data_IF_056296111460
#
_entry.id   IF_056296111460
#
_cell.length_a   1.000
_cell.length_b   1.000
_cell.length_c   1.000
_cell.angle_alpha   90.00
_cell.angle_beta   90.00
_cell.angle_gamma   90.00
#
_symmetry.space_group_name_H-M   'P 1'
#
loop_
_entity.id
_entity.type
_entity.pdbx_description
1 polymer ?
#
# COMPACT_ATOMS: atom_id res chain seq x y z
N UNK A 1 33.39 -11.59 -13.65
CA UNK A 1 33.83 -10.99 -14.18
C UNK A 1 33.49 -11.26 -16.01
N UNK A 2 32.69 -10.54 -16.19
CA UNK A 2 32.46 -10.67 -17.70
C UNK A 2 32.66 -9.95 -18.62
N UNK A 3 33.87 -9.92 -19.78
CA UNK A 3 34.70 -8.97 -20.62
C UNK A 3 33.49 -8.94 -21.87
N UNK A 4 33.13 -8.06 -22.54
CA UNK A 4 32.66 -7.68 -23.71
C UNK A 4 33.69 -7.37 -24.21
N UNK A 5 33.65 -7.56 -25.82
CA UNK A 5 34.73 -7.34 -26.86
C UNK A 5 36.38 -7.53 -26.72
N UNK A 6 36.30 -8.67 -27.21
CA UNK A 6 37.96 -8.86 -27.90
C UNK A 6 38.08 -8.38 -29.37
N UNK A 7 38.83 -7.47 -29.49
CA UNK A 7 39.39 -7.38 -30.15
C UNK A 7 41.07 -6.04 -30.13
N UNK A 8 42.26 -6.64 -30.21
CA UNK A 8 43.50 -5.66 -30.14
C UNK A 8 43.23 -5.03 -31.58
N UNK A 9 43.94 -3.30 -31.13
CA UNK A 9 43.80 -2.45 -32.27
C UNK A 9 44.84 -2.31 -33.76
N UNK A 10 45.21 -3.38 -33.73
CA UNK A 10 46.21 -4.07 -34.34
C UNK A 10 45.76 -4.33 -35.35
N UNK A 11 44.38 -4.53 -36.20
CA UNK A 11 44.08 -5.90 -37.29
C UNK A 11 42.60 -5.06 -37.25
N UNK A 12 42.52 -4.11 -38.38
CA UNK A 12 40.72 -3.98 -39.14
C UNK A 12 41.14 -3.03 -40.16
N UNK A 13 41.75 -3.51 -41.30
CA UNK A 13 42.19 -2.27 -42.19
C UNK A 13 40.30 -2.52 -43.25
N UNK A 14 40.55 -1.13 -44.15
CA UNK A 14 39.07 -0.71 -44.51
C UNK A 14 38.34 0.25 -43.49
N UNK A 15 39.01 1.41 -43.13
CA UNK A 15 38.29 2.47 -42.94
C UNK A 15 38.44 3.72 -44.10
N UNK A 16 37.37 3.67 -44.79
CA UNK A 16 37.52 5.06 -45.83
C UNK A 16 36.19 5.51 -45.81
N UNK A 17 36.18 7.32 -46.08
CA UNK A 17 35.11 8.45 -45.55
C UNK A 17 33.75 8.55 -46.02
N UNK A 18 33.24 7.60 -46.90
CA UNK A 18 32.28 7.70 -47.50
C UNK A 18 30.92 6.84 -47.04
N UNK A 19 30.22 6.74 -45.53
CA UNK A 19 28.94 6.31 -45.39
C UNK A 19 28.49 6.52 -44.39
N UNK A 20 27.68 7.54 -44.90
CA UNK A 20 25.95 7.37 -43.71
C UNK A 20 24.73 7.12 -43.83
N UNK A 21 24.60 6.09 -43.01
CA UNK A 21 23.39 5.74 -42.56
C UNK A 21 23.26 4.71 -41.41
N UNK A 22 22.40 5.46 -40.19
CA UNK A 22 21.57 4.88 -39.67
C UNK A 22 21.48 3.04 -39.60
N UNK A 23 20.91 2.71 -37.87
CA UNK A 23 20.63 1.93 -37.57
C UNK A 23 21.73 0.68 -37.57
N UNK A 24 22.59 0.30 -36.90
CA UNK A 24 22.45 -1.55 -36.82
C UNK A 24 23.91 -0.90 -35.36
N UNK A 25 23.34 -1.91 -33.93
CA UNK A 25 23.95 -2.22 -33.16
C UNK A 25 25.29 -2.73 -33.95
N UNK A 26 26.36 -2.10 -33.39
CA UNK A 26 27.78 -2.83 -33.47
C UNK A 26 29.05 -2.10 -33.56
N UNK A 27 29.91 -2.19 -32.89
CA UNK A 27 30.98 -2.00 -32.43
C UNK A 27 31.65 -0.36 -32.45
N UNK A 28 32.20 0.36 -31.67
CA UNK A 28 33.57 1.18 -31.28
C UNK A 28 33.36 2.20 -30.12
N UNK A 29 34.36 1.70 -29.11
CA UNK A 29 34.64 2.80 -27.97
C UNK A 29 35.67 4.24 -28.77
N UNK A 30 35.20 5.07 -28.34
CA UNK A 30 35.36 6.25 -28.71
C UNK A 30 36.10 7.30 -27.38
N UNK A 31 37.07 8.07 -27.80
CA UNK A 31 37.87 8.70 -26.24
C UNK A 31 38.06 10.21 -26.83
N UNK A 32 37.01 10.73 -25.82
CA UNK A 32 36.87 12.22 -25.74
C UNK A 32 35.54 12.69 -24.58
N UNK A 33 36.14 13.13 -23.36
CA UNK A 33 35.28 13.48 -22.77
C UNK A 33 35.01 15.02 -22.77
N UNK A 34 33.25 15.50 -22.99
CA UNK A 34 32.67 16.89 -22.72
C UNK A 34 31.26 16.60 -21.95
N UNK A 35 31.42 16.59 -20.67
CA UNK A 35 29.85 15.95 -20.31
C UNK A 35 28.72 16.94 -20.16
N UNK A 36 27.89 16.98 -21.28
CA UNK A 36 26.83 17.40 -21.34
C UNK A 36 25.72 16.87 -20.59
N UNK A 37 25.31 17.19 -19.13
CA UNK A 37 24.38 17.29 -18.70
C UNK A 37 23.07 17.85 -19.46
N UNK A 38 22.96 17.15 -19.84
CA UNK A 38 21.28 17.82 -20.40
C UNK A 38 20.14 17.39 -18.94
N UNK A 39 19.85 18.26 -18.25
CA UNK A 39 18.76 18.20 -17.01
C UNK A 39 17.30 17.35 -17.33
N UNK A 40 17.35 17.08 -18.05
CA UNK A 40 15.53 16.90 -19.09
C UNK A 40 15.34 15.47 -19.85
N UNK A 41 16.90 14.67 -19.59
CA UNK A 41 16.79 13.47 -19.77
C UNK A 41 17.78 12.15 -19.05
N UNK A 42 16.90 11.90 -17.97
CA UNK A 42 17.46 10.91 -17.01
C UNK A 42 17.64 9.97 -17.47
N UNK A 43 18.16 9.07 -18.11
CA UNK A 43 18.36 8.02 -19.04
C UNK A 43 18.53 6.85 -17.75
N UNK A 44 17.83 5.80 -17.78
CA UNK A 44 18.33 4.57 -16.66
C UNK A 44 18.77 3.52 -16.89
N UNK A 45 19.85 3.02 -16.67
CA UNK A 45 20.19 1.33 -16.38
C UNK A 45 19.84 0.77 -15.33
N UNK A 46 19.09 0.14 -15.79
CA UNK A 46 18.09 -0.84 -14.17
C UNK A 46 18.54 -2.30 -14.88
N UNK A 47 19.09 -2.98 -14.09
CA UNK A 47 19.72 -4.18 -13.47
C UNK A 47 18.19 -5.28 -12.94
N UNK A 48 18.07 -6.22 -13.41
CA UNK A 48 16.90 -7.32 -12.82
C UNK A 48 17.78 -8.20 -12.24
N UNK A 49 17.63 -8.78 -11.20
CA UNK A 49 17.81 -10.18 -11.12
C UNK A 49 16.75 -10.53 -10.64
N UNK A 50 16.25 -12.47 -11.24
CA UNK A 50 15.07 -12.61 -11.28
C UNK A 50 14.21 -12.08 -11.91
N UNK A 51 14.11 -11.26 -12.58
CA UNK A 51 13.15 -10.33 -13.53
C UNK A 51 12.53 -9.68 -12.54
N UNK A 52 12.96 -9.20 -11.43
CA UNK A 52 12.88 -8.11 -10.56
C UNK A 52 13.67 -6.72 -10.37
N UNK A 53 13.59 -5.73 -10.38
CA UNK A 53 14.14 -4.57 -11.32
C UNK A 53 14.84 -4.10 -10.07
N UNK A 54 16.20 -3.78 -9.90
CA UNK A 54 17.32 -3.31 -8.85
C UNK A 54 17.19 -2.21 -8.69
N UNK A 55 17.11 -1.58 -7.84
CA UNK A 55 17.36 -0.22 -7.67
C UNK A 55 18.30 0.26 -7.06
N UNK A 56 19.43 0.82 -7.99
CA UNK A 56 20.65 0.97 -7.01
C UNK A 56 20.64 1.87 -6.44
N UNK A 57 21.93 2.22 -4.97
CA UNK A 57 21.73 3.30 -4.29
C UNK A 57 22.01 4.89 -5.42
N UNK A 58 22.32 6.26 -4.67
CA UNK A 58 22.46 7.38 -5.29
C UNK A 58 23.53 6.98 -5.86
N UNK A 59 24.07 8.15 -6.55
CA UNK A 59 24.92 7.81 -7.92
C UNK A 59 26.19 7.78 -6.92
N UNK A 60 26.93 7.07 -6.90
CA UNK A 60 28.53 6.64 -6.09
C UNK A 60 29.54 7.79 -7.23
N UNK A 61 30.68 8.19 -7.26
CA UNK A 61 31.41 8.62 -8.01
C UNK A 61 32.57 7.27 -8.09
N UNK A 62 32.55 6.22 -7.59
CA UNK A 62 33.31 5.11 -7.57
C UNK A 62 32.39 4.52 -8.43
N UNK A 63 31.19 4.11 -8.62
CA UNK A 63 30.31 3.53 -9.36
C UNK A 63 30.07 2.21 -9.00
N UNK A 64 30.44 1.57 -7.34
CA UNK A 64 30.23 0.45 -6.90
C UNK A 64 29.09 0.47 -6.29
N UNK A 65 28.27 -0.79 -6.37
CA UNK A 65 26.56 -0.79 -6.27
C UNK A 65 26.78 -2.24 -5.56
N UNK A 66 26.10 -2.30 -4.33
CA UNK A 66 26.17 -3.88 -3.82
C UNK A 66 24.78 -3.95 -3.57
N UNK A 67 24.13 -5.12 -4.43
CA UNK A 67 22.58 -5.50 -3.72
C UNK A 67 22.64 -6.57 -3.20
N UNK A 68 22.10 -7.00 -2.10
CA UNK A 68 21.68 -8.52 -1.17
C UNK A 68 20.17 -9.10 -2.31
N UNK A 69 20.29 -9.96 -2.87
CA UNK A 69 19.51 -10.70 -2.97
C UNK A 69 19.15 -12.09 -2.35
N UNK A 70 17.95 -12.38 -1.86
CA UNK A 70 17.59 -13.69 -1.15
C UNK A 70 17.45 -14.64 -2.30
N UNK A 71 18.06 -15.56 -2.34
CA UNK A 71 18.04 -16.66 -3.66
C UNK A 71 17.10 -17.84 -2.95
N UNK A 72 16.45 -18.21 -3.62
CA UNK A 72 14.87 -19.37 -3.95
C UNK A 72 15.67 -20.66 -4.65
N UNK A 73 17.40 -21.10 -4.41
CA UNK A 73 17.76 -21.89 -4.86
C UNK A 73 17.87 -22.52 -6.15
N UNK A 74 16.82 -21.50 -7.05
CA UNK A 74 16.99 -22.04 -8.67
C UNK A 74 18.35 -20.79 -8.96
N UNK A 75 19.05 -20.85 -10.37
CA UNK A 75 19.72 -20.32 -11.23
C UNK A 75 19.73 -18.70 -10.70
N UNK A 76 20.62 -17.76 -10.48
CA UNK A 76 20.09 -16.10 -10.51
C UNK A 76 19.95 -15.92 -12.01
N UNK A 77 19.08 -15.04 -12.85
CA UNK A 77 19.07 -14.16 -14.22
C UNK A 77 19.52 -13.34 -13.90
N UNK A 78 20.44 -12.65 -14.59
CA UNK A 78 20.43 -11.14 -14.55
C UNK A 78 20.16 -10.87 -16.21
N UNK A 79 19.26 -9.74 -16.21
CA UNK A 79 18.70 -8.68 -17.18
C UNK A 79 19.49 -6.96 -17.05
N UNK A 80 20.33 -6.92 -18.32
CA UNK A 80 20.35 -5.22 -18.81
C UNK A 80 20.01 -5.30 -19.61
N UNK A 81 19.07 -3.86 -19.18
CA UNK A 81 18.76 -3.26 -20.54
C UNK A 81 19.28 -1.91 -20.97
N UNK A 82 19.76 -1.81 -22.16
CA UNK A 82 20.39 -0.71 -22.52
C UNK A 82 19.90 -0.32 -23.83
N UNK A 83 19.19 1.18 -23.51
CA UNK A 83 18.13 1.63 -24.48
C UNK A 83 18.80 2.33 -25.83
N UNK A 84 19.19 1.36 -26.83
CA UNK A 84 19.70 1.76 -28.43
C UNK A 84 19.73 3.17 -28.72
N UNK A 85 19.16 4.01 -28.10
CA UNK A 85 19.20 5.71 -28.68
C UNK A 85 19.47 6.79 -27.48
N UNK A 86 19.64 6.13 -26.21
CA UNK A 86 19.59 7.03 -24.74
C UNK A 86 21.00 7.80 -24.59
N UNK A 87 22.15 6.63 -25.12
CA UNK A 87 22.87 7.35 -24.48
C UNK A 87 24.33 7.09 -25.89
N UNK A 88 24.74 8.17 -25.48
CA UNK A 88 26.36 8.49 -26.59
C UNK A 88 27.58 8.14 -26.40
N UNK A 89 27.54 7.33 -25.07
CA UNK A 89 28.85 6.80 -23.89
C UNK A 89 28.99 5.29 -23.73
N UNK A 90 29.79 4.70 -25.29
CA UNK A 90 29.56 3.55 -25.09
C UNK A 90 31.28 3.00 -24.41
N UNK A 91 31.26 3.50 -23.46
CA UNK A 91 32.70 3.28 -21.94
C UNK A 91 32.18 3.01 -20.96
N UNK A 92 31.94 1.68 -20.73
CA UNK A 92 31.78 1.60 -19.12
C UNK A 92 31.79 -0.18 -19.03
N UNK A 93 32.46 -0.85 -17.59
CA UNK A 93 32.77 -1.98 -17.37
C UNK A 93 31.78 -2.22 -15.98
N UNK A 94 30.46 -3.15 -16.24
CA UNK A 94 30.06 -3.52 -15.13
C UNK A 94 30.32 -4.88 -14.60
N UNK A 95 30.89 -4.90 -13.39
CA UNK A 95 31.82 -5.59 -12.78
C UNK A 95 30.22 -6.74 -11.76
N UNK A 96 29.88 -7.52 -12.10
CA UNK A 96 28.99 -8.17 -11.13
C UNK A 96 29.99 -9.21 -10.02
N UNK A 97 30.15 -8.79 -8.88
CA UNK A 97 30.51 -9.70 -7.81
C UNK A 97 29.64 -9.95 -7.12
N UNK A 98 28.90 -11.49 -7.43
CA UNK A 98 28.10 -12.44 -6.07
C UNK A 98 29.13 -12.87 -5.38
N UNK A 99 28.95 -12.42 -4.11
CA UNK A 99 29.28 -12.43 -2.76
C UNK A 99 28.22 -13.40 -2.10
N UNK A 100 28.71 -14.72 -1.58
CA UNK A 100 27.80 -15.48 -0.95
C UNK A 100 27.35 -14.94 0.97
N UNK A 101 27.23 -14.17 1.12
CA UNK A 101 27.13 -13.35 2.25
C UNK A 101 26.67 -14.31 3.62
N UNK A 102 27.77 -14.43 4.63
CA UNK A 102 26.97 -15.14 5.39
C UNK A 102 25.73 -14.76 6.08
N UNK A 103 23.87 -14.92 6.32
CA UNK A 103 23.42 -14.44 6.64
C UNK A 103 23.24 -14.03 8.13
N UNK A 104 23.07 -12.54 8.18
CA UNK A 104 22.43 -12.20 9.70
C UNK A 104 20.80 -13.40 9.68
N UNK A 105 21.11 -14.50 10.61
CA UNK A 105 20.48 -15.55 10.86
C UNK A 105 18.58 -14.92 10.83
N UNK A 106 18.05 -14.38 9.58
CA UNK A 106 16.37 -13.55 9.81
C UNK A 106 16.58 -12.29 9.43
N UNK A 107 16.89 -11.58 8.44
CA UNK A 107 17.13 -10.76 7.86
C UNK A 107 16.21 -11.19 6.11
N UNK A 108 15.18 -10.49 6.00
CA UNK A 108 15.05 -10.99 4.75
C UNK A 108 13.61 -9.67 3.79
N UNK A 109 13.60 -9.22 3.05
CA UNK A 109 12.71 -8.01 2.37
C UNK A 109 12.04 -8.89 0.98
N UNK A 110 10.74 -8.80 1.33
CA UNK A 110 10.00 -9.14 -0.21
C UNK A 110 10.41 -8.72 -1.47
N UNK A 111 11.08 -7.63 -1.60
CA UNK A 111 11.21 -6.58 -2.80
C UNK A 111 10.49 -5.64 -3.41
N UNK A 112 9.50 -5.15 -2.68
CA UNK A 112 8.55 -4.11 -3.27
C UNK A 112 9.18 -2.92 -3.56
N UNK A 113 8.76 -2.66 -5.06
CA UNK A 113 9.21 -1.37 -5.41
C UNK A 113 8.56 -0.43 -4.17
N UNK A 114 8.89 0.80 -3.70
CA UNK A 114 8.56 1.91 -3.07
C UNK A 114 7.65 2.47 -4.00
N UNK A 115 6.46 3.29 -3.10
CA UNK A 115 6.16 4.46 -3.70
C UNK A 115 5.74 5.60 -3.10
N UNK A 116 5.50 6.81 -3.60
CA UNK A 116 5.67 8.08 -2.57
C UNK A 116 4.47 8.63 -3.01
N UNK A 117 3.84 8.96 -1.83
CA UNK A 117 2.69 10.25 -2.21
C UNK A 117 3.40 11.52 -2.35
N UNK A 118 4.07 12.23 -2.49
CA UNK A 118 4.98 12.97 -2.92
C UNK A 118 6.27 13.23 -3.08
N UNK A 119 6.47 13.64 -4.31
CA UNK A 119 7.59 13.69 -4.75
C UNK A 119 9.03 14.63 -3.97
N UNK A 120 10.14 14.10 -4.00
CA UNK A 120 11.39 14.75 -3.89
C UNK A 120 11.73 15.26 -5.09
N UNK A 121 12.79 16.43 -5.57
CA UNK A 121 12.83 16.98 -6.64
C UNK A 121 13.26 16.46 -7.37
N UNK A 122 12.85 15.44 -8.34
CA UNK A 122 13.35 15.47 -9.97
C UNK A 122 12.90 14.25 -10.32
N UNK A 123 11.66 13.43 -9.67
CA UNK A 123 11.40 12.28 -10.81
C UNK A 123 9.92 11.68 -9.73
N UNK A 124 8.36 11.29 -9.92
CA UNK A 124 7.38 10.96 -9.69
C UNK A 124 6.73 10.68 -8.32
N UNK A 125 6.47 12.24 -8.32
CA UNK A 125 5.17 12.56 -7.55
C UNK A 125 3.68 13.21 -8.90
N UNK A 126 3.76 12.20 -10.21
CA UNK A 126 2.68 12.74 -11.00
C UNK A 126 1.31 12.43 -10.34
N UNK A 127 0.92 12.10 -9.07
CA UNK A 127 -0.29 12.00 -8.10
C UNK A 127 -0.49 12.84 -7.45
N UNK A 128 0.93 13.64 -6.81
CA UNK A 128 1.00 14.73 -5.48
C UNK A 128 -0.49 15.38 -5.12
N UNK A 129 -0.59 16.05 -6.57
CA UNK A 129 -1.41 16.85 -6.49
C UNK A 129 -2.66 16.32 -6.85
N UNK A 130 -3.23 15.63 -6.75
CA UNK A 130 -4.51 15.07 -7.20
C UNK A 130 -5.26 15.11 -6.01
N UNK A 131 -6.70 15.14 -6.28
CA UNK A 131 -7.52 15.09 -5.49
C UNK A 131 -7.98 13.91 -5.05
N UNK A 132 -7.72 13.70 -3.33
CA UNK A 132 -7.87 12.28 -3.12
C UNK A 132 -9.80 12.00 -2.25
N UNK A 133 -10.21 11.32 -2.82
CA UNK A 133 -11.81 10.70 -2.32
C UNK A 133 -12.48 11.70 -3.20
N UNK A 134 -13.85 12.66 -2.60
CA UNK A 134 -15.20 13.13 -3.26
C UNK A 134 -14.30 14.67 -3.31
N UNK A 135 -14.10 15.13 -3.93
CA UNK A 135 -13.43 16.75 -3.80
C UNK A 135 -15.17 17.56 -2.75
N UNK A 136 -15.90 17.36 -3.67
CA UNK A 136 -17.41 18.17 -2.83
C UNK A 136 -17.07 18.15 -1.14
N UNK A 137 -16.79 16.89 -0.57
CA UNK A 137 -16.98 16.72 1.12
C UNK A 137 -15.44 16.47 2.16
N UNK A 138 -14.33 16.50 0.63
CA UNK A 138 -12.76 15.85 1.67
C UNK A 138 -11.58 15.94 0.95
N UNK A 139 -11.49 17.79 0.37
CA UNK A 139 -10.48 17.54 -0.88
C UNK A 139 -9.13 17.76 -0.47
N UNK A 140 -9.08 17.26 0.21
CA UNK A 140 -7.19 17.22 0.54
C UNK A 140 -6.48 16.12 -0.63
N UNK A 141 -5.13 16.56 -1.07
CA UNK A 141 -4.22 15.99 -2.04
C UNK A 141 -4.07 14.47 -1.56
N UNK A 142 -3.49 13.73 -2.40
CA UNK A 142 -2.64 12.29 -2.11
C UNK A 142 -1.20 12.37 -1.75
N UNK A 143 -0.72 13.82 -2.25
CA UNK A 143 0.49 13.98 -1.26
C UNK A 143 0.57 14.91 0.10
N UNK A 144 -1.19 14.89 0.45
CA UNK A 144 -1.03 15.44 1.75
C UNK A 144 -1.31 14.09 2.58
N UNK A 145 -2.46 13.67 2.35
CA UNK A 145 -2.64 12.32 3.35
C UNK A 145 -3.18 10.82 2.66
N UNK A 146 -2.11 10.94 1.58
CA UNK A 146 -2.25 9.68 0.78
C UNK A 146 -1.60 8.50 0.98
N UNK A 147 -1.20 8.26 2.47
CA UNK A 147 -0.35 7.24 3.09
C UNK A 147 -1.07 5.96 2.54
N UNK A 148 -1.67 5.74 3.27
CA UNK A 148 -2.68 4.47 3.14
C UNK A 148 -3.42 4.73 1.79
N UNK A 149 -3.87 5.04 1.09
CA UNK A 149 -4.12 4.84 -0.57
C UNK A 149 -2.21 4.45 -1.27
N UNK A 150 -1.62 4.62 -1.08
CA UNK A 150 0.01 4.73 -1.32
C UNK A 150 0.25 3.21 -1.05
N UNK A 151 0.22 2.77 -0.16
CA UNK A 151 0.55 1.31 0.42
C UNK A 151 -0.33 0.81 0.00
N UNK A 152 -1.61 0.53 -0.10
CA UNK A 152 -2.35 0.01 -1.00
C UNK A 152 -1.74 -0.06 -2.34
N UNK A 153 -1.65 0.52 -2.94
CA UNK A 153 -1.13 0.49 -4.13
C UNK A 153 0.29 -0.32 -4.59
N UNK A 154 1.46 -0.06 -3.59
CA UNK A 154 2.30 -0.89 -3.82
C UNK A 154 1.79 -2.33 -3.24
N UNK A 155 0.94 -2.65 -2.30
CA UNK A 155 0.53 -4.05 -1.81
C UNK A 155 -0.35 -4.39 -3.13
N UNK A 156 -0.88 -3.55 -3.49
CA UNK A 156 -1.88 -4.01 -5.12
C UNK A 156 -0.62 -4.56 -6.48
N UNK A 157 0.43 -3.77 -6.49
CA UNK A 157 1.32 -4.20 -7.59
C UNK A 157 2.58 -5.20 -7.16
N UNK A 158 2.77 -5.45 -5.88
CA UNK A 158 3.05 -7.24 -5.32
C UNK A 158 2.74 -8.29 -5.26
N UNK A 159 1.26 -7.90 -5.11
CA UNK A 159 0.33 -9.22 -6.15
C UNK A 159 -0.05 -9.29 -7.69
N UNK A 160 0.06 -7.78 -8.21
CA UNK A 160 -0.45 -8.06 -9.27
C UNK A 160 1.08 -7.92 -10.65
N UNK A 161 2.17 -8.18 -10.26
CA UNK A 161 3.50 -8.61 -10.76
C UNK A 161 3.48 -10.09 -11.44
N UNK A 162 3.26 -10.84 -11.08
CA UNK A 162 2.62 -12.46 -11.32
C UNK A 162 1.47 -12.13 -12.11
N UNK A 163 0.24 -11.53 -12.36
CA UNK A 163 -0.29 -11.21 -13.09
C UNK A 163 -0.11 -10.21 -14.64
N UNK A 164 0.97 -9.89 -14.68
CA UNK A 164 1.26 -8.21 -15.50
C UNK A 164 0.49 -7.20 -15.27
N UNK A 165 0.01 -7.12 -14.02
CA UNK A 165 -1.05 -5.78 -13.70
C UNK A 165 0.24 -4.65 -12.73
N UNK A 166 0.18 -3.44 -13.08
CA UNK A 166 0.48 -2.58 -12.24
C UNK A 166 -0.88 -1.08 -11.98
N UNK A 167 -0.35 -0.90 -10.75
CA UNK A 167 -1.46 0.20 -10.81
C UNK A 167 -1.00 1.52 -9.70
N UNK A 168 -0.79 2.90 -10.32
CA UNK A 168 -0.54 3.63 -9.23
C UNK A 168 -1.46 4.04 -8.29
N UNK A 169 -0.99 4.86 -7.42
CA UNK A 169 -1.76 5.70 -6.30
C UNK A 169 -3.03 6.43 -7.38
N UNK A 170 -2.84 7.44 -7.89
CA UNK A 170 -3.35 7.77 -9.51
C UNK A 170 -4.60 6.91 -9.85
N UNK A 171 -4.26 5.94 -10.26
CA UNK A 171 -5.11 4.69 -10.83
C UNK A 171 -6.19 4.21 -9.84
N UNK A 172 -5.59 4.06 -8.82
CA UNK A 172 -6.19 3.49 -7.54
C UNK A 172 -7.53 4.50 -6.91
N UNK A 173 -6.92 5.81 -6.94
CA UNK A 173 -7.97 7.07 -6.45
C UNK A 173 -9.01 7.20 -7.20
N UNK A 174 -8.52 7.25 -8.44
CA UNK A 174 -9.50 7.61 -9.76
C UNK A 174 -10.51 6.19 -9.97
N UNK A 175 -10.25 4.94 -10.06
CA UNK A 175 -10.94 3.78 -9.32
C UNK A 175 -12.11 3.66 -7.88
N UNK A 176 -11.71 4.19 -7.09
CA UNK A 176 -12.47 4.23 -5.80
C UNK A 176 -13.17 5.04 -6.14
N UNK A 177 -13.12 6.63 -6.73
CA UNK A 177 -14.03 7.84 -6.64
C UNK A 177 -15.01 7.18 -7.60
N UNK A 178 -14.69 6.58 -8.66
CA UNK A 178 -16.26 6.11 -9.31
C UNK A 178 -16.55 4.92 -8.78
N UNK A 179 -15.97 4.14 -7.78
CA UNK A 179 -16.63 3.06 -7.38
C UNK A 179 -17.41 3.47 -5.93
N UNK A 180 -17.24 3.91 -5.09
CA UNK A 180 -18.16 4.78 -3.90
C UNK A 180 -16.72 4.26 -2.64
N UNK A 181 -15.82 4.66 -3.44
CA UNK A 181 -14.46 3.75 -2.79
C UNK A 181 -13.91 4.75 -1.10
N UNK A 182 -14.73 5.80 -0.90
CA UNK A 182 -14.53 6.37 0.11
C UNK A 182 -15.84 6.70 0.78
N UNK A 183 -15.18 6.51 2.49
CA UNK A 183 -16.22 6.83 3.80
C UNK A 183 -16.72 8.37 3.13
N UNK A 184 -18.35 8.58 3.73
CA UNK A 184 -18.65 10.06 3.22
C UNK A 184 -18.51 11.07 3.99
N UNK A 185 -18.00 12.32 3.36
CA UNK A 185 -17.43 13.48 4.17
C UNK A 185 -15.88 13.24 4.28
N UNK A 186 -15.09 12.12 4.24
CA UNK A 186 -13.60 11.86 4.81
C UNK A 186 -12.81 11.06 3.84
N UNK A 187 -11.58 11.37 3.29
CA UNK A 187 -10.50 11.09 2.47
C UNK A 187 -10.61 9.04 2.97
N UNK A 188 -10.91 8.66 3.71
CA UNK A 188 -10.83 7.54 3.98
C UNK A 188 -11.57 6.20 3.40
N UNK A 189 -10.23 5.48 2.93
CA UNK A 189 -10.60 4.29 2.26
C UNK A 189 -11.52 3.26 2.49
N UNK A 190 -12.70 2.96 1.96
CA UNK A 190 -13.21 1.42 2.19
C UNK A 190 -12.29 0.32 2.09
N UNK A 191 -11.72 -0.30 2.79
CA UNK A 191 -10.51 -1.43 2.00
C UNK A 191 -11.26 -2.80 1.94
N UNK A 192 -12.54 -2.77 1.83
CA UNK A 192 -13.37 -3.69 1.30
C UNK A 192 -13.19 -3.26 -0.13
N UNK A 193 -13.90 -2.29 -0.67
CA UNK A 193 -13.27 -1.62 -2.06
C UNK A 193 -12.16 -2.06 -2.28
N UNK A 194 -10.82 -1.66 -1.89
CA UNK A 194 -9.48 -2.10 -2.68
C UNK A 194 -9.55 -4.01 -2.59
N UNK A 195 -10.05 -4.31 -2.20
CA UNK A 195 -9.93 -5.96 -1.78
C UNK A 195 -11.36 -5.85 -3.48
N UNK A 196 -12.06 -5.54 -3.86
CA UNK A 196 -12.73 -5.51 -4.57
C UNK A 196 -11.88 -5.42 -6.26
N UNK A 197 -11.36 -4.45 -5.84
CA UNK A 197 -10.25 -3.69 -6.77
C UNK A 197 -9.21 -5.08 -7.36
N UNK A 198 -8.90 -5.50 -6.34
CA UNK A 198 -7.80 -6.34 -6.64
C UNK A 198 -8.36 -7.86 -6.97
N UNK A 199 -9.64 -8.35 -6.61
CA UNK A 199 -10.35 -9.06 -7.26
C UNK A 199 -10.57 -9.46 -8.75
N UNK A 200 -11.15 -7.90 -9.24
CA UNK A 200 -11.32 -7.83 -10.44
C UNK A 200 -10.21 -7.44 -10.98
N UNK A 201 -9.14 -7.02 -11.09
CA UNK A 201 -7.92 -6.88 -11.60
C UNK A 201 -7.20 -8.17 -11.95
N UNK A 202 -7.19 -8.88 -10.69
CA UNK A 202 -6.32 -9.77 -11.00
C UNK A 202 -7.09 -11.27 -11.21
N UNK A 203 -8.53 -11.38 -11.07
CA UNK A 203 -9.15 -12.42 -11.27
C UNK A 203 -9.30 -13.12 -10.64
N UNK A 204 -8.46 -13.13 -9.37
CA UNK A 204 -8.15 -14.08 -8.05
C UNK A 204 -8.45 -13.94 -7.11
N UNK A 205 -8.57 -15.15 -6.50
CA UNK A 205 -9.46 -15.27 -5.14
C UNK A 205 -8.41 -14.30 -4.14
N UNK A 206 -8.57 -13.07 -3.33
CA UNK A 206 -8.51 -12.50 -2.43
C UNK A 206 -9.45 -12.62 -0.62
N UNK A 207 -8.32 -12.45 0.33
CA UNK A 207 -8.89 -12.30 1.23
C UNK A 207 -8.36 -10.85 1.95
N UNK A 208 -9.06 -10.16 3.07
CA UNK A 208 -9.06 -9.28 3.60
C UNK A 208 -8.76 -9.36 4.95
N UNK A 209 -7.24 -9.32 5.69
CA UNK A 209 -6.92 -9.49 6.70
C UNK A 209 -7.02 -7.67 7.30
N UNK A 210 -7.40 -8.06 8.47
CA UNK A 210 -7.53 -6.87 9.45
C UNK A 210 -7.59 -7.02 10.75
N UNK A 211 -6.78 -6.48 11.93
CA UNK A 211 -6.34 -6.59 13.12
C UNK A 211 -5.52 -5.25 13.88
N UNK A 212 -5.58 -5.82 14.98
CA UNK A 212 -4.71 -5.10 16.48
C UNK A 212 -3.46 -5.56 15.99
N UNK A 213 -2.04 -4.22 16.12
CA UNK A 213 -0.78 -4.94 16.48
C UNK A 213 -0.49 -6.32 17.01
N UNK A 214 0.05 -7.18 16.35
CA UNK A 214 0.89 -8.32 17.03
C UNK A 214 1.69 -8.83 15.71
N UNK A 215 2.96 -8.86 16.84
CA UNK A 215 4.44 -9.18 16.02
C UNK A 215 4.79 -10.29 15.51
N UNK A 216 4.06 -11.67 16.56
CA UNK A 216 4.24 -12.45 16.11
C UNK A 216 3.34 -13.03 14.57
N UNK A 217 2.14 -12.55 14.47
CA UNK A 217 1.39 -12.78 13.17
C UNK A 217 2.10 -11.39 12.03
N UNK A 218 2.60 -10.67 12.77
CA UNK A 218 3.42 -9.68 11.51
C UNK A 218 4.57 -10.68 10.80
N UNK A 219 5.23 -10.92 12.09
CA UNK A 219 6.34 -12.42 11.40
C UNK A 219 5.92 -14.00 10.75
N UNK A 220 4.99 -13.88 10.70
CA UNK A 220 4.32 -15.24 10.39
C UNK A 220 3.59 -14.90 8.99
N UNK A 221 2.64 -13.24 8.68
CA UNK A 221 2.84 -13.23 7.17
C UNK A 221 3.65 -13.14 6.28
N UNK A 222 4.99 -11.97 6.96
CA UNK A 222 6.07 -11.68 5.68
C UNK A 222 6.85 -12.67 5.41
N UNK A 223 7.40 -13.91 6.41
CA UNK A 223 7.90 -14.99 6.43
C UNK A 223 6.92 -15.40 5.41
N UNK A 224 5.47 -15.78 5.05
CA UNK A 224 4.73 -16.21 4.15
C UNK A 224 4.56 -15.36 3.01
N UNK A 225 5.53 -14.39 2.74
CA UNK A 225 5.40 -13.49 1.68
C UNK A 225 4.56 -12.74 1.64
N UNK A 226 3.31 -12.46 2.87
CA UNK A 226 2.46 -11.46 2.55
C UNK A 226 2.87 -10.23 3.12
N UNK A 227 3.12 -9.21 2.50
CA UNK A 227 3.00 -7.41 2.93
C UNK A 227 2.07 -7.22 3.78
N UNK A 228 2.59 -6.50 4.90
CA UNK A 228 1.39 -6.16 5.52
C UNK A 228 1.47 -4.21 5.80
N UNK A 229 0.05 -3.63 5.93
CA UNK A 229 0.30 -2.24 6.16
C UNK A 229 0.34 -2.01 7.63
N UNK A 230 0.93 -0.99 8.40
CA UNK A 230 0.91 -0.74 9.45
C UNK A 230 -0.03 0.39 10.15
N UNK A 231 -0.45 1.01 10.82
CA UNK A 231 -0.91 2.13 11.25
C UNK A 231 -0.18 2.36 12.09
N UNK A 232 0.51 3.78 12.03
CA UNK A 232 1.39 4.53 12.99
C UNK A 232 1.20 5.77 13.79
N UNK A 233 1.99 6.07 14.31
CA UNK A 233 1.57 7.76 14.52
C UNK A 233 0.18 7.78 15.23
N UNK A 234 -0.44 6.66 15.99
CA UNK A 234 -1.27 6.91 16.22
C UNK A 234 -3.20 6.72 15.79
N UNK A 235 -2.41 6.01 14.59
CA UNK A 235 -3.39 5.62 13.34
C UNK A 235 -3.90 6.87 12.42
N UNK A 236 -2.84 7.97 12.54
CA UNK A 236 -2.51 9.13 11.74
C UNK A 236 -1.74 9.12 10.38
N UNK A 237 -0.76 7.84 10.26
CA UNK A 237 0.33 7.51 9.44
C UNK A 237 -0.06 6.38 8.99
N UNK A 238 0.34 5.79 8.09
CA UNK A 238 1.06 4.63 7.23
C UNK A 238 1.84 4.05 6.46
N UNK A 239 2.43 2.93 7.16
CA UNK A 239 3.52 2.36 5.52
C UNK A 239 3.59 0.89 5.39
N UNK A 240 4.13 0.65 5.21
CA UNK A 240 4.00 -1.03 4.56
C UNK A 240 5.52 -1.84 4.75
N UNK A 241 4.95 -2.74 5.69
CA UNK A 241 6.25 -3.56 6.20
C UNK A 241 6.44 -4.86 5.00
N UNK A 242 7.14 -4.84 4.82
CA UNK A 242 8.12 -5.64 3.80
C UNK A 242 8.77 -6.77 4.06
N UNK A 243 9.20 -6.46 5.26
CA UNK A 243 10.34 -8.12 5.95
C UNK A 243 10.92 -7.51 7.26
N UNK A 244 11.72 -8.48 7.84
CA UNK A 244 12.26 -8.82 8.86
C UNK A 244 13.77 -8.45 9.11
N UNK A 245 14.23 -7.79 9.97
CA UNK A 245 15.75 -7.32 9.72
C UNK A 245 16.04 -6.90 11.38
N UNK A 246 17.44 -6.35 11.74
CA UNK A 246 17.58 -5.60 12.96
C UNK A 246 18.11 -4.20 12.38
N UNK A 247 17.84 -3.75 13.62
CA UNK A 247 18.39 -2.02 13.75
C UNK A 247 18.89 -1.88 15.02
N UNK A 248 20.74 -2.03 14.89
CA UNK A 248 21.49 -1.72 16.15
C UNK A 248 21.19 -2.97 17.10
N UNK A 249 21.26 -4.09 16.51
CA UNK A 249 21.10 -5.40 17.08
C UNK A 249 19.82 -5.70 17.54
N UNK A 250 19.27 -4.93 17.31
CA UNK A 250 17.33 -5.23 18.03
C UNK A 250 16.34 -5.40 17.01
N UNK A 251 15.85 -6.49 16.85
CA UNK A 251 14.73 -6.98 15.80
C UNK A 251 13.77 -6.32 15.54
N UNK A 252 13.42 -5.93 14.47
CA UNK A 252 12.94 -5.10 13.42
C UNK A 252 12.04 -5.02 12.21
N UNK A 253 11.25 -4.56 11.54
CA UNK A 253 10.80 -4.64 10.31
C UNK A 253 11.23 -3.41 8.96
N UNK A 254 11.86 -4.03 7.64
CA UNK A 254 11.68 -3.19 6.81
C UNK A 254 10.20 -2.84 6.32
N UNK A 255 10.34 -1.49 6.02
CA UNK A 255 9.11 -0.63 5.84
C UNK A 255 9.32 0.64 4.13
N UNK A 256 8.40 0.35 3.81
CA UNK A 256 8.65 1.33 2.61
C UNK A 256 7.32 2.40 3.21
N UNK A 257 7.72 3.53 3.39
CA UNK A 257 7.32 4.70 3.86
C UNK A 257 6.82 5.42 2.68
N UNK A 258 5.16 5.69 2.65
CA UNK A 258 4.98 6.86 1.74
C UNK A 258 5.11 8.41 1.22
N UNK A 259 5.49 8.75 2.56
CA UNK A 259 5.86 10.03 2.91
C UNK A 259 7.07 10.62 3.35
N UNK A 260 7.90 9.70 4.17
CA UNK A 260 9.67 10.05 4.74
C UNK A 260 10.37 8.84 4.30
N UNK A 261 10.14 8.44 2.72
CA UNK A 261 11.38 7.93 2.19
C UNK A 261 12.59 9.24 2.10
N UNK A 262 13.49 9.58 2.28
CA UNK A 262 14.14 10.52 1.90
C UNK A 262 15.02 9.54 1.24
N UNK A 263 15.87 10.31 -0.03
CA UNK A 263 16.87 9.65 -1.02
C UNK A 263 18.92 9.19 0.19
N UNK A 264 18.32 9.67 1.11
CA UNK A 264 19.58 9.01 2.39
C UNK A 264 19.55 8.12 2.73
N UNK A 265 17.72 8.10 3.44
CA UNK A 265 17.23 7.23 3.95
C UNK A 265 17.25 5.36 3.23
N UNK A 266 18.25 4.94 2.85
CA UNK A 266 18.19 3.75 1.75
C UNK A 266 17.62 2.47 2.62
N UNK A 267 17.48 2.48 3.60
CA UNK A 267 16.73 0.94 4.33
C UNK A 267 15.51 1.33 5.26
N UNK A 268 14.94 2.04 5.06
CA UNK A 268 14.33 2.78 6.72
C UNK A 268 13.32 1.27 7.11
N UNK A 269 13.61 1.15 8.61
CA UNK A 269 12.78 0.55 8.96
C UNK A 269 12.32 0.60 9.82
N UNK A 270 11.33 0.04 10.88
CA UNK A 270 9.88 0.57 11.79
C UNK A 270 10.79 1.37 12.91
N UNK A 271 11.86 0.68 13.48
CA UNK A 271 12.20 1.02 14.68
C UNK A 271 13.03 2.31 14.91
N UNK A 272 13.54 2.70 13.28
CA UNK A 272 14.34 3.92 12.85
C UNK A 272 13.32 5.13 13.06
N UNK A 273 12.06 4.65 12.61
CA UNK A 273 10.89 6.08 12.43
C UNK A 273 9.99 5.93 13.80
N UNK A 274 9.89 4.99 13.61
CA UNK A 274 8.99 4.79 14.87
C UNK A 274 8.82 3.96 16.18
N UNK A 275 10.01 3.79 16.12
CA UNK A 275 10.13 2.92 17.28
C UNK A 275 9.51 1.27 17.96
N UNK A 276 9.54 0.74 16.72
CA UNK A 276 8.51 -0.50 16.42
C UNK A 276 7.00 -0.06 17.08
N UNK A 277 6.70 1.16 17.21
CA UNK A 277 5.26 1.17 17.89
C UNK A 277 4.17 1.31 16.22
N UNK A 278 3.21 0.31 16.36
CA UNK A 278 1.82 0.55 15.61
C UNK A 278 0.91 -0.24 16.38
N UNK A 279 -0.59 0.10 15.62
CA UNK A 279 -1.65 -0.26 16.40
C UNK A 279 -2.91 -1.03 15.36
N UNK A 280 -2.47 -1.28 14.53
CA UNK A 280 -3.41 -1.83 13.20
C UNK A 280 -2.11 -2.57 12.33
N UNK A 281 -3.04 -3.37 11.84
CA UNK A 281 -2.61 -4.16 11.00
C UNK A 281 -3.37 -5.08 9.70
N UNK A 282 -2.97 -4.22 8.56
CA UNK A 282 -3.99 -4.89 7.40
C UNK A 282 -2.74 -5.23 6.39
N UNK A 283 -3.75 -6.40 5.63
CA UNK A 283 -3.16 -6.98 4.64
C UNK A 283 -4.43 -7.71 3.55
N UNK A 284 -3.53 -8.05 2.31
CA UNK A 284 -4.35 -8.82 1.39
C UNK A 284 -4.02 -10.21 1.12
N UNK A 285 -4.24 -11.43 0.91
CA UNK A 285 -3.90 -12.87 0.50
C UNK A 285 -4.35 -13.67 -0.60
N UNK A 286 -3.99 -13.76 -1.46
CA UNK A 286 -4.38 -14.80 -2.28
C UNK A 286 -4.50 -15.74 -1.65
N UNK A 287 -5.87 -16.94 -2.25
CA UNK A 287 -6.47 -17.92 -1.09
C UNK A 287 -6.81 -18.82 -2.10
N UNK A 288 -6.55 -20.39 -2.10
CA UNK A 288 -7.13 -21.17 -2.40
C UNK A 288 -8.63 -21.27 -2.58
N UNK A 289 -9.40 -21.49 -3.79
CA UNK A 289 -10.67 -21.70 -3.79
C UNK A 289 -11.56 -20.67 -3.82
N UNK A 290 -13.41 -20.32 -4.01
CA UNK A 290 -13.35 -19.02 -4.42
C UNK A 290 -13.72 -17.98 -2.95
N UNK A 291 -13.21 -17.12 -2.82
CA UNK A 291 -13.07 -16.43 -1.54
C UNK A 291 -14.61 -15.57 -1.39
N UNK A 292 -15.58 -16.14 -0.31
CA UNK A 292 -16.86 -15.53 -0.08
C UNK A 292 -16.53 -13.69 -0.02
N UNK A 293 -17.23 -13.06 -0.95
CA UNK A 293 -16.91 -11.77 -0.77
C UNK A 293 -17.94 -10.84 -0.08
N UNK A 294 -18.80 -12.00 0.43
CA UNK A 294 -19.25 -11.38 1.93
C UNK A 294 -18.49 -10.37 2.51
N UNK A 295 -19.27 -9.27 3.33
CA UNK A 295 -19.17 -8.35 4.68
C UNK A 295 -19.70 -7.20 4.83
N UNK A 296 -19.60 -7.39 5.95
CA UNK A 296 -20.16 -6.05 6.71
C UNK A 296 -19.23 -4.91 7.15
N UNK A 297 -19.06 -3.55 6.96
CA UNK A 297 -18.50 -2.41 6.86
C UNK A 297 -19.32 -1.05 7.38
N UNK A 298 -18.97 -0.77 8.58
CA UNK A 298 -19.79 0.42 9.54
C UNK A 298 -18.80 1.36 9.66
N UNK A 299 -18.81 2.56 9.21
CA UNK A 299 -17.90 3.89 9.64
C UNK A 299 -18.79 5.12 10.21
N UNK A 300 -18.21 5.26 11.21
CA UNK A 300 -18.93 6.74 12.01
C UNK A 300 -17.74 7.55 12.00
N UNK A 301 -18.24 8.75 11.34
CA UNK A 301 -17.57 10.18 11.66
C UNK A 301 -17.99 10.88 12.37
N UNK A 302 -18.26 11.19 13.66
CA UNK A 302 -19.26 11.59 14.89
C UNK A 302 -18.07 12.05 16.28
N UNK A 303 -18.63 12.75 17.06
CA UNK A 303 -18.42 13.04 18.37
C UNK A 303 -19.23 12.00 19.20
N UNK A 304 -19.25 10.70 18.44
CA UNK A 304 -20.31 9.00 19.08
C UNK A 304 -19.05 8.07 18.87
N UNK A 305 -19.61 6.59 19.63
CA UNK A 305 -18.87 5.26 19.47
C UNK A 305 -20.08 4.87 19.02
N UNK A 306 -19.12 3.12 18.39
CA UNK A 306 -20.47 2.38 17.91
C UNK A 306 -20.69 1.16 18.62
N UNK A 307 -21.48 0.50 18.60
CA UNK A 307 -21.57 -0.71 19.28
C UNK A 307 -22.63 -1.56 19.14
N UNK A 308 -21.92 -2.46 17.87
CA UNK A 308 -22.59 -3.56 17.04
C UNK A 308 -23.10 -4.35 18.36
N UNK A 309 -24.16 -5.55 17.60
CA UNK A 309 -24.85 -6.97 18.41
C UNK A 309 -25.33 -7.49 17.31
N UNK A 310 -24.60 -8.54 17.31
CA UNK A 310 -24.75 -9.76 15.75
C UNK A 310 -26.14 -10.23 16.29
N UNK A 311 -26.76 -11.33 15.05
CA UNK A 311 -28.15 -12.22 15.35
C UNK A 311 -27.84 -13.18 16.57
N UNK A 312 -26.69 -13.22 16.94
CA UNK A 312 -26.31 -14.37 18.54
C UNK A 312 -26.12 -13.52 19.38
N UNK A 313 -26.73 -12.08 19.72
CA UNK A 313 -26.08 -11.57 20.52
C UNK A 313 -25.01 -11.34 21.15
N UNK A 314 -23.80 -11.28 20.39
CA UNK A 314 -22.83 -11.26 20.59
C UNK A 314 -22.16 -9.70 20.08
N UNK A 315 -21.22 -9.15 20.88
CA UNK A 315 -20.81 -7.67 20.75
C UNK A 315 -19.68 -7.46 20.22
N UNK A 316 -19.24 -6.42 19.61
CA UNK A 316 -17.95 -5.88 18.88
C UNK A 316 -18.23 -4.15 18.84
N UNK A 317 -17.21 -3.50 19.33
CA UNK A 317 -17.47 -2.15 19.42
C UNK A 317 -17.26 -1.27 20.84
N UNK A 318 -17.54 0.06 21.43
CA UNK A 318 -17.28 0.54 22.56
C UNK A 318 -18.86 0.92 22.96
N UNK A 319 -18.89 0.56 24.31
CA UNK A 319 -20.38 1.46 25.35
C UNK A 319 -19.62 2.37 26.01
N UNK A 320 -19.64 3.67 25.70
CA UNK A 320 -18.99 4.69 26.38
C UNK A 320 -19.83 5.01 27.66
N UNK A 321 -20.93 4.13 27.47
CA UNK A 321 -21.91 5.01 28.97
C UNK A 321 -20.90 4.07 30.17
N UNK A 322 -20.30 2.97 29.73
CA UNK A 322 -19.57 1.91 31.09
C UNK A 322 -18.38 2.24 30.68
N UNK A 323 -17.75 2.73 29.48
CA UNK A 323 -16.37 2.65 29.17
C UNK A 323 -15.89 1.22 28.73
N UNK A 324 -16.69 0.30 28.26
CA UNK A 324 -16.25 -0.59 27.70
C UNK A 324 -16.21 -1.27 26.98
N UNK A 325 -15.47 -2.06 26.54
CA UNK A 325 -14.77 -2.51 24.36
C UNK A 325 -15.56 -4.28 24.45
N UNK A 326 -16.00 -4.06 24.09
CA UNK A 326 -16.77 -5.63 23.50
C UNK A 326 -15.76 -6.29 22.12
N UNK A 327 -15.24 -7.20 22.33
CA UNK A 327 -14.75 -7.97 20.77
C UNK A 327 -15.57 -9.58 20.49
N UNK A 328 -16.85 -9.78 20.98
CA UNK A 328 -17.16 -10.89 21.07
C UNK A 328 -17.59 -11.70 19.71
N UNK A 329 -18.09 -11.08 18.41
CA UNK A 329 -18.28 -10.92 17.11
C UNK A 329 -16.93 -11.55 16.48
N UNK A 330 -16.91 -13.41 16.66
CA UNK A 330 -15.87 -13.81 15.78
C UNK A 330 -15.33 -13.17 14.43
N UNK A 331 -14.06 -12.94 14.37
CA UNK A 331 -13.44 -12.25 13.25
C UNK A 331 -14.16 -10.75 12.79
N UNK A 332 -14.72 -10.44 13.79
CA UNK A 332 -15.10 -9.06 13.39
C UNK A 332 -13.60 -7.93 14.32
N UNK A 333 -14.00 -6.76 13.72
CA UNK A 333 -12.49 -6.17 14.30
C UNK A 333 -13.24 -4.48 14.51
N UNK A 334 -12.52 -3.43 15.32
CA UNK A 334 -13.52 -1.72 15.44
C UNK A 334 -12.11 -1.12 15.66
N UNK A 335 -11.84 -0.65 15.08
CA UNK A 335 -10.29 0.67 15.17
C UNK A 335 -11.51 1.55 14.34
N UNK A 336 -10.49 2.56 15.34
CA UNK A 336 -9.91 4.17 14.76
C UNK A 336 -9.14 4.09 13.17
N UNK A 337 -9.98 4.88 12.40
CA UNK A 337 -9.11 5.32 11.15
C UNK A 337 -9.03 6.80 10.99
N UNK A 338 -7.88 7.01 10.65
CA UNK A 338 -7.60 8.47 10.39
C UNK A 338 -6.66 8.83 9.70
N UNK A 339 -6.73 9.90 9.15
CA UNK A 339 -5.68 9.91 7.75
C UNK A 339 -5.07 11.73 7.94
N UNK A 340 -3.74 11.73 8.87
CA UNK A 340 -3.22 12.89 8.91
C UNK A 340 -2.69 13.70 7.70
N UNK A 341 -2.50 14.46 7.73
CA UNK A 341 -1.73 15.72 6.44
C UNK A 341 -0.08 15.36 7.09
N UNK A 342 0.53 14.58 6.49
CA UNK A 342 2.12 14.61 7.10
C UNK A 342 2.94 15.71 6.61
N UNK A 343 2.30 16.67 5.76
CA UNK A 343 3.39 18.23 5.20
C UNK A 343 2.87 19.08 7.02
N UNK A 344 2.09 18.49 8.00
CA UNK A 344 2.18 19.60 9.17
C UNK A 344 1.12 20.87 8.57
N UNK A 345 0.51 20.93 7.82
CA UNK A 345 0.02 22.30 7.48
C UNK A 345 -1.32 22.30 7.66
N UNK A 346 -1.90 20.51 7.14
CA UNK A 346 -3.38 20.44 7.68
C UNK A 346 -3.71 20.63 9.11
N UNK A 347 -5.19 20.99 9.28
CA UNK A 347 -5.95 20.32 10.46
C UNK A 347 -5.34 18.90 10.80
N UNK A 348 -5.73 18.40 11.97
CA UNK A 348 -5.58 17.61 12.91
C UNK A 348 -6.98 16.62 12.02
N UNK A 349 -6.81 15.52 11.94
CA UNK A 349 -7.46 14.52 10.86
C UNK A 349 -8.47 13.99 11.74
N UNK A 350 -9.93 14.32 11.04
CA UNK A 350 -11.24 13.77 12.08
C UNK A 350 -11.05 12.18 11.77
N UNK A 351 -11.12 11.46 13.19
CA UNK A 351 -10.96 10.50 13.55
C UNK A 351 -12.97 9.45 12.82
N UNK A 352 -12.28 8.09 12.23
CA UNK A 352 -13.78 7.75 12.00
C UNK A 352 -13.71 6.61 12.42
N UNK A 353 -14.64 6.00 13.08
CA UNK A 353 -14.52 4.60 13.85
C UNK A 353 -15.31 3.44 13.02
N UNK A 354 -14.54 2.49 12.72
CA UNK A 354 -14.98 1.28 11.72
C UNK A 354 -14.61 0.14 12.25
N UNK A 355 -15.96 -0.35 12.00
CA UNK A 355 -16.22 -2.04 12.08
C UNK A 355 -16.09 -2.63 10.84
N UNK A 356 -15.64 -3.83 11.07
CA UNK A 356 -15.50 -4.68 9.68
C UNK A 356 -15.66 -6.47 10.26
N UNK A 357 -16.59 -6.72 9.61
CA UNK A 357 -16.94 -8.44 9.73
C UNK A 357 -16.64 -9.14 7.97
N UNK A 358 -15.83 -9.54 8.37
CA UNK A 358 -15.07 -10.55 6.94
C UNK A 358 -15.92 -12.03 7.09
N UNK A 359 -16.90 -12.50 7.65
CA UNK A 359 -17.52 -13.16 7.70
C UNK A 359 -19.40 -13.18 8.25
N UNK A 360 -20.31 -12.72 8.00
CA UNK A 360 -21.04 -11.76 8.46
C UNK A 360 -21.98 -13.07 8.79
N UNK A 361 -22.42 -13.16 10.24
CA UNK A 361 -23.88 -14.30 9.73
C UNK A 361 -25.13 -14.13 9.39
N UNK A 362 -25.78 -14.53 8.29
CA UNK A 362 -27.36 -14.05 8.20
C UNK A 362 -27.90 -13.56 9.09
N UNK A 363 -28.81 -12.52 9.01
CA UNK A 363 -29.83 -12.31 10.30
C UNK A 363 -29.90 -10.77 10.37
N UNK A 364 -30.18 -10.25 11.70
CA UNK A 364 -30.51 -8.84 11.98
C UNK A 364 -29.38 -8.28 13.02
N UNK A 365 -28.45 -7.12 12.36
CA UNK A 365 -27.85 -6.68 13.28
C UNK A 365 -28.12 -5.42 13.97
N UNK A 366 -27.88 -5.02 15.21
CA UNK A 366 -28.17 -3.83 15.95
C UNK A 366 -27.00 -3.18 16.24
N UNK A 367 -27.29 -2.04 15.20
CA UNK A 367 -25.99 -1.06 15.60
C UNK A 367 -26.35 0.18 16.50
N UNK A 368 -25.99 0.20 17.42
CA UNK A 368 -26.46 1.28 18.39
C UNK A 368 -24.76 2.90 18.32
N UNK A 369 -25.31 4.24 17.53
CA UNK A 369 -24.60 5.41 17.66
C UNK A 369 -24.48 5.74 19.02
N UNK A 370 -23.74 5.76 19.66
CA UNK A 370 -23.90 6.36 20.77
C UNK A 370 -23.19 7.80 21.72
N UNK A 371 -23.75 8.61 21.75
CA UNK A 371 -23.12 10.26 21.60
C UNK A 371 -22.00 10.20 23.05
N UNK A 372 -20.90 10.49 22.72
CA UNK A 372 -19.97 11.15 23.39
C UNK A 372 -19.99 12.91 23.77
N UNK A 373 -20.23 13.21 22.78
CA UNK A 373 -20.27 14.79 22.89
C UNK A 373 -21.90 15.38 21.91
N UNK A 374 -22.15 16.48 21.99
CA UNK A 374 -22.89 17.49 21.29
C UNK A 374 -22.61 17.71 19.60
N UNK A 375 -22.75 17.19 18.55
CA UNK A 375 -22.84 17.58 17.18
C UNK A 375 -23.60 16.60 16.14
N UNK A 376 -23.07 16.59 14.89
CA UNK A 376 -23.74 15.63 13.88
C UNK A 376 -22.99 15.05 13.65
N UNK A 377 -23.43 13.87 13.34
CA UNK A 377 -22.67 11.93 12.86
C UNK A 377 -22.99 11.95 11.49
N UNK A 378 -22.17 11.46 10.78
CA UNK A 378 -22.42 10.93 9.83
C UNK A 378 -22.08 9.05 9.59
N UNK A 379 -23.35 7.89 9.89
CA UNK A 379 -23.01 6.78 9.61
C UNK A 379 -23.34 6.44 8.35
N UNK A 380 -22.33 5.66 7.83
CA UNK A 380 -21.72 4.98 6.74
C UNK A 380 -22.02 3.28 6.72
N UNK A 381 -22.75 2.23 5.68
CA UNK A 381 -22.82 1.16 5.67
C UNK A 381 -21.89 0.78 4.26
N UNK A 382 -21.44 -0.26 4.22
CA UNK A 382 -20.70 -0.81 2.84
C UNK A 382 -21.27 -2.16 3.29
N UNK A 383 -21.73 -3.12 2.54
CA UNK A 383 -22.11 -4.51 2.28
C UNK A 383 -21.93 -5.37 1.10
N UNK A 384 -20.95 -6.86 1.63
CA UNK A 384 -21.56 -7.44 -0.01
C UNK A 384 -21.73 -8.72 0.52
N UNK A 385 -22.55 -9.21 -0.75
CA UNK A 385 -23.13 -10.30 -0.57
C UNK A 385 -22.02 -11.43 -0.97
N UNK A 386 -22.77 -12.59 -1.30
CA UNK A 386 -22.08 -14.02 -1.89
C UNK A 386 -21.89 -13.43 -3.59
N UNK A 387 -22.43 -12.99 -3.72
CA UNK A 387 -22.07 -12.85 -5.42
C UNK A 387 -21.03 -11.43 -5.35
N UNK A 388 -21.02 -10.49 -4.69
CA UNK A 388 -19.68 -9.70 -4.38
C UNK A 388 -20.58 -8.35 -5.02
N UNK A 389 -22.20 -7.92 -4.91
CA UNK A 389 -22.75 -7.22 -5.29
C UNK A 389 -22.56 -6.07 -3.74
N UNK A 390 -21.71 -4.78 -4.10
CA UNK A 390 -21.89 -4.17 -3.26
C UNK A 390 -23.19 -3.28 -2.61
N UNK A 391 -23.67 -3.45 -1.68
CA UNK A 391 -24.89 -2.15 -1.23
C UNK A 391 -24.17 -1.31 0.09
N UNK A 392 -24.75 -0.15 -0.07
CA UNK A 392 -24.39 0.80 0.56
C UNK A 392 -25.28 1.67 1.25
N UNK A 393 -25.37 2.43 2.31
CA UNK A 393 -26.09 3.22 2.86
C UNK A 393 -25.25 4.17 3.88
N UNK A 394 -26.09 5.69 3.81
CA UNK A 394 -25.35 6.65 4.74
C UNK A 394 -27.01 7.18 5.20
N UNK A 395 -26.86 7.32 6.99
CA UNK A 395 -27.47 8.32 6.91
C UNK A 395 -26.35 9.51 7.89
N UNK A 396 -27.20 10.59 8.20
CA UNK A 396 -26.84 11.60 8.72
C UNK A 396 -27.66 11.98 10.42
N UNK A 397 -26.90 11.82 11.63
CA UNK A 397 -27.91 12.09 12.63
C UNK A 397 -27.07 13.11 13.46
N UNK A 398 -27.79 13.91 14.59
CA UNK A 398 -27.42 14.65 15.84
C UNK A 398 -27.82 14.32 16.72
N UNK A 399 -26.57 13.90 17.63
CA UNK A 399 -26.00 13.31 18.76
C UNK A 399 -25.64 14.29 20.09
N UNK A 400 -26.22 13.91 21.01
CA UNK A 400 -25.69 14.39 22.65
C UNK A 400 -25.32 13.71 23.44
N UNK A 401 -24.39 13.60 24.59
CA UNK A 401 -23.61 12.73 25.10
C UNK A 401 -24.69 11.93 25.98
N UNK A 402 -24.47 10.55 25.84
CA UNK A 402 -25.34 9.79 26.04
C UNK A 402 -26.61 9.44 25.39
N UNK A 403 -26.94 10.07 24.21
CA UNK A 403 -28.02 9.60 23.58
C UNK A 403 -27.87 8.60 22.63
N UNK A 404 -28.76 7.82 22.46
CA UNK A 404 -28.72 6.52 22.21
C UNK A 404 -29.30 6.48 20.62
N UNK A 405 -28.94 6.24 19.12
CA UNK A 405 -29.63 6.11 18.03
C UNK A 405 -29.57 4.67 17.61
N UNK A 406 -30.49 4.16 17.68
CA UNK A 406 -30.53 2.50 16.93
C UNK A 406 -31.34 2.26 15.83
N UNK A 407 -29.97 1.50 15.00
CA UNK A 407 -30.54 1.27 13.35
C UNK A 407 -30.41 -0.59 13.65
N UNK A 408 -31.60 -1.01 12.80
CA UNK A 408 -31.30 -2.44 12.48
C UNK A 408 -31.17 -2.68 11.25
N UNK A 409 -30.11 -3.77 11.18
CA UNK A 409 -29.65 -3.40 9.71
C UNK A 409 -29.64 -5.11 9.46
N UNK A 410 -30.85 -5.55 8.32
CA UNK A 410 -30.68 -7.26 8.27
C UNK A 410 -29.87 -7.61 6.74
N UNK A 411 -28.64 -8.55 7.38
CA UNK A 411 -27.80 -8.77 6.50
C UNK A 411 -28.39 -10.58 6.37
N UNK A 412 -28.26 -10.94 4.57
CA UNK A 412 -28.20 -12.33 4.01
C UNK A 412 -27.20 -12.33 2.98
N UNK A 413 -26.37 -13.05 3.03
CA UNK A 413 -25.29 -13.36 1.78
C UNK A 413 -25.90 -14.24 0.88
N UNK A 414 -27.16 -14.04 0.50
CA UNK A 414 -27.70 -14.68 -0.68
C UNK A 414 -28.75 -13.45 -1.40
N UNK A 415 -28.29 -12.24 -0.79
CA UNK A 415 -29.24 -11.30 -1.56
C UNK A 415 -28.53 -9.87 -1.05
N UNK A 416 -28.43 -9.09 -1.82
CA UNK A 416 -27.80 -7.25 -1.46
C UNK A 416 -28.88 -7.13 -0.30
N UNK A 417 -28.03 -6.47 1.19
CA UNK A 417 -28.77 -6.25 2.44
C UNK A 417 -29.40 -5.08 1.84
N UNK A 418 -31.16 -5.01 2.14
CA UNK A 418 -32.16 -3.98 2.28
C UNK A 418 -31.50 -3.40 3.59
N UNK A 419 -31.54 -1.84 3.72
CA UNK A 419 -31.41 -1.22 4.75
C UNK A 419 -32.78 -0.13 4.93
N UNK A 420 -32.58 0.67 5.88
CA UNK A 420 -33.67 1.66 6.63
C UNK A 420 -34.33 1.11 7.67
N UNK A 421 -34.76 1.56 8.65
CA UNK A 421 -34.82 3.16 9.71
C UNK A 421 -34.41 3.18 10.09
N UNK A 422 -34.00 4.55 11.40
CA UNK A 422 -33.45 4.43 12.86
C UNK A 422 -34.91 3.97 13.63
N UNK A 423 -34.71 3.14 14.57
CA UNK A 423 -36.04 2.47 15.01
C UNK A 423 -36.08 3.02 16.21
N UNK A 424 -35.41 3.72 17.25
CA UNK A 424 -35.92 4.36 18.22
C UNK A 424 -34.69 5.74 18.45
N UNK A 425 -34.88 6.76 19.10
CA UNK A 425 -34.10 7.69 19.18
C UNK A 425 -34.53 7.63 20.80
N UNK A 426 -33.48 7.49 22.13
CA UNK A 426 -33.49 7.00 23.24
C UNK A 426 -32.36 7.84 23.78
#
# INVERSE_FOLDING_TARGET
MFVWGGCSATYCPNSGPEYLRWGDAGFLTDDYWHSFSDPSWSSYIYLEVNSLPVTFSSYNSEHQYSLQVTGNGAPATFHIQDCSSCYTDDAGSLTVEIIEGATDAGAFSLGILPLQQRGFPEADAQWANDIMGDPATAGSTIGAVGCFLTDWAMTINYWGFQYNFRTTPRDLNNWLRQHGGYQKGTNNVWTTKVLEYVRTITQRPFILGDQANNDTTLNTLLESGIPVILAVNSAGHYVLATGETTYQGAPTWYINDPYYNNLFDLVPTLKSHYNNVYSRMQWVAEVQGPPSPTSISFALASPAELLITDPQGRRTGVDPRTGTTYSEIPGASYYVQALADDTGQGPPPHPVKEFYAPTPTDGSYKVEVIGTGSGSYTFDQLTYDAGGAPSNNTVVGQTTPGQVDTYNISYASGSSPNVFIPLVRR
#
